data_IF_399723463209
#
_entry.id   IF_399723463209
#
_cell.length_a   1.000
_cell.length_b   1.000
_cell.length_c   1.000
_cell.angle_alpha   90.00
_cell.angle_beta   90.00
_cell.angle_gamma   90.00
#
_symmetry.space_group_name_H-M   'P 1'
#
loop_
_entity.id
_entity.type
_entity.pdbx_description
1 polymer ?
#
# COMPACT_ATOMS: atom_id res chain seq x y z
N UNK A 1 36.12 47.87 24.28
CA UNK A 1 37.69 47.25 24.07
C UNK A 1 37.76 45.95 24.11
N UNK A 2 36.83 45.03 23.83
CA UNK A 2 36.52 43.81 23.58
C UNK A 2 35.28 43.53 22.73
N UNK A 3 36.06 43.10 21.43
CA UNK A 3 34.63 42.75 20.06
C UNK A 3 35.50 42.69 18.97
N UNK A 4 36.70 42.12 19.12
CA UNK A 4 37.59 41.36 17.99
C UNK A 4 37.84 40.29 18.05
N UNK A 5 37.64 39.56 18.86
CA UNK A 5 38.17 38.05 19.16
C UNK A 5 37.74 37.07 18.90
N UNK A 6 36.49 36.93 17.73
CA UNK A 6 36.03 35.91 17.51
C UNK A 6 35.96 35.82 15.68
N UNK A 7 36.82 36.34 15.16
CA UNK A 7 36.04 35.72 14.04
C UNK A 7 38.20 35.28 13.40
N UNK A 8 38.94 35.18 13.96
CA UNK A 8 40.26 34.07 13.74
C UNK A 8 40.17 32.92 14.49
N UNK A 9 39.42 32.44 15.05
CA UNK A 9 38.88 31.01 15.45
C UNK A 9 38.31 30.16 14.21
N UNK A 10 38.09 30.36 12.85
CA UNK A 10 37.13 29.94 11.56
C UNK A 10 38.32 29.53 10.87
N UNK A 11 39.49 29.53 10.91
CA UNK A 11 40.88 29.48 9.71
C UNK A 11 41.53 28.25 10.14
N UNK A 12 41.51 27.92 11.40
CA UNK A 12 42.17 27.18 12.12
C UNK A 12 41.64 25.65 12.60
N UNK A 13 40.39 25.65 12.31
CA UNK A 13 39.94 24.77 12.11
C UNK A 13 39.51 24.05 10.47
N UNK A 14 39.73 24.80 9.73
CA UNK A 14 40.26 23.92 8.46
C UNK A 14 41.50 23.60 8.51
N UNK A 15 42.50 23.97 8.61
CA UNK A 15 43.68 23.96 9.23
C UNK A 15 43.85 22.38 9.67
N UNK A 16 43.51 22.41 10.57
CA UNK A 16 43.37 20.94 11.46
C UNK A 16 42.71 19.46 10.60
N UNK A 17 41.87 19.88 10.02
CA UNK A 17 41.47 18.84 9.20
C UNK A 17 42.46 18.40 7.74
N UNK A 18 42.84 20.36 7.29
CA UNK A 18 44.24 19.26 6.37
C UNK A 18 45.62 19.33 7.31
N UNK A 19 45.88 19.04 8.34
CA UNK A 19 47.09 18.52 8.87
C UNK A 19 46.83 17.08 8.83
N UNK A 20 45.56 16.29 8.65
CA UNK A 20 45.22 14.72 8.60
C UNK A 20 45.25 14.20 7.33
N UNK A 21 45.78 14.97 6.13
CA UNK A 21 45.74 14.81 4.87
C UNK A 21 47.28 15.60 4.31
N UNK A 22 48.25 16.06 5.01
CA UNK A 22 49.45 16.42 4.83
C UNK A 22 50.53 15.41 5.45
N UNK A 23 51.47 15.33 4.36
CA UNK A 23 52.48 15.20 4.73
C UNK A 23 53.34 15.55 5.80
N UNK A 24 53.86 14.84 7.38
CA UNK A 24 54.40 15.83 8.31
C UNK A 24 55.82 16.61 7.71
N UNK A 25 56.30 15.80 6.86
CA UNK A 25 57.36 16.76 6.59
C UNK A 25 57.00 18.10 5.22
N UNK A 26 55.80 17.73 4.95
CA UNK A 26 55.06 19.45 4.14
C UNK A 26 55.14 20.02 5.64
N UNK A 27 54.21 19.55 6.26
CA UNK A 27 53.64 20.38 7.88
C UNK A 27 55.04 21.14 8.19
N UNK A 28 56.06 20.45 8.52
CA UNK A 28 57.48 20.97 9.24
C UNK A 28 57.99 22.35 8.00
N UNK A 29 57.84 22.13 6.93
CA UNK A 29 58.36 22.88 5.52
C UNK A 29 57.44 24.35 5.67
N UNK A 30 56.06 24.25 6.32
CA UNK A 30 56.01 25.19 6.77
C UNK A 30 55.98 26.01 7.83
N UNK A 31 56.55 25.57 9.05
CA UNK A 31 57.26 25.79 9.95
C UNK A 31 58.23 27.38 9.85
N UNK A 32 59.26 27.55 9.45
CA UNK A 32 60.41 27.53 9.00
C UNK A 32 60.02 29.06 7.96
N UNK A 33 58.95 29.26 7.30
CA UNK A 33 58.82 30.62 6.78
C UNK A 33 58.98 32.19 7.54
N UNK A 34 60.22 32.91 6.92
CA UNK A 34 60.13 34.01 7.47
C UNK A 34 59.09 35.21 6.77
N UNK A 35 58.17 35.22 7.79
CA UNK A 35 56.88 36.57 7.03
C UNK A 35 57.52 37.81 7.00
N UNK A 36 59.06 38.28 6.70
CA UNK A 36 59.45 39.12 6.68
C UNK A 36 60.07 39.10 5.33
N UNK A 37 60.24 38.19 4.61
CA UNK A 37 61.10 37.88 3.48
C UNK A 37 59.68 37.65 2.45
N UNK A 38 59.57 38.52 1.57
CA UNK A 38 58.48 38.94 0.49
C UNK A 38 58.35 37.82 -0.80
N UNK A 39 59.80 37.43 -1.23
CA UNK A 39 59.98 36.28 -2.25
C UNK A 39 59.73 34.74 -1.83
N UNK A 40 60.04 34.64 0.10
CA UNK A 40 59.41 33.46 0.44
C UNK A 40 58.02 32.76 0.94
N UNK A 41 57.26 34.20 1.12
CA UNK A 41 55.91 34.55 1.04
C UNK A 41 55.08 34.50 -0.28
N UNK A 42 55.79 34.65 -1.13
CA UNK A 42 54.69 34.59 -2.43
C UNK A 42 55.24 33.02 -2.81
N UNK A 43 56.12 32.49 -2.69
CA UNK A 43 56.80 31.15 -3.41
C UNK A 43 55.49 30.44 -2.32
N UNK A 44 55.26 30.48 -1.11
CA UNK A 44 54.10 29.67 0.04
C UNK A 44 53.28 29.82 -0.48
N UNK A 45 52.68 30.94 -0.99
CA UNK A 45 51.21 30.97 -1.65
C UNK A 45 51.25 30.27 -2.72
N UNK A 46 52.05 30.35 -3.78
CA UNK A 46 52.07 29.74 -5.44
C UNK A 46 52.08 27.97 -4.57
N UNK A 47 52.75 27.26 -4.21
CA UNK A 47 52.51 25.71 -3.19
C UNK A 47 51.48 25.76 -2.89
N UNK A 48 50.48 26.53 -1.68
CA UNK A 48 49.72 26.51 -1.15
C UNK A 48 48.54 26.21 -1.80
N UNK A 49 48.48 27.42 -2.82
CA UNK A 49 47.54 27.36 -3.74
C UNK A 49 47.18 25.75 -5.07
N UNK A 50 48.73 25.49 -5.37
CA UNK A 50 48.94 24.43 -5.69
C UNK A 50 48.28 23.61 -5.01
N UNK A 51 48.49 23.30 -3.49
CA UNK A 51 48.40 22.61 -2.53
C UNK A 51 46.76 22.20 -2.64
N UNK A 52 46.13 23.35 -2.51
CA UNK A 52 44.76 23.45 -2.38
C UNK A 52 44.14 23.11 -3.60
N UNK A 53 44.38 23.51 -4.60
CA UNK A 53 44.08 22.99 -5.94
C UNK A 53 44.13 21.30 -6.34
N UNK A 54 44.99 20.46 -5.64
CA UNK A 54 45.17 18.96 -5.18
C UNK A 54 43.81 18.72 -4.72
N UNK A 55 44.50 18.86 -3.47
CA UNK A 55 43.07 18.65 -2.15
C UNK A 55 41.38 18.77 -2.87
N UNK A 56 41.41 20.10 -3.66
CA UNK A 56 39.69 20.11 -4.45
C UNK A 56 39.54 19.41 -5.47
N UNK A 57 40.61 19.27 -5.95
CA UNK A 57 40.28 18.28 -7.20
C UNK A 57 40.13 16.31 -6.63
N UNK A 58 41.27 15.98 -5.35
CA UNK A 58 40.84 15.05 -5.01
C UNK A 58 39.50 14.88 -4.23
N UNK A 59 39.01 16.00 -3.41
CA UNK A 59 37.56 16.25 -2.99
C UNK A 59 36.68 15.67 -4.08
N UNK A 60 36.82 16.54 -5.12
CA UNK A 60 35.90 16.11 -6.21
C UNK A 60 35.58 14.95 -6.80
N UNK A 61 37.04 14.68 -6.95
CA UNK A 61 37.63 13.07 -7.60
C UNK A 61 36.75 11.67 -6.75
N UNK A 62 36.54 12.04 -5.41
CA UNK A 62 36.24 11.47 -4.43
C UNK A 62 34.68 11.30 -4.67
N UNK A 63 34.50 12.47 -4.49
CA UNK A 63 32.89 12.71 -5.00
C UNK A 63 32.11 12.28 -5.94
N UNK A 64 32.58 12.73 -6.88
CA UNK A 64 32.07 11.73 -7.94
C UNK A 64 32.14 10.00 -8.30
N UNK A 65 33.06 9.55 -7.50
CA UNK A 65 33.39 8.38 -7.05
C UNK A 65 32.09 7.55 -6.87
N UNK A 66 31.58 7.98 -4.89
CA UNK A 66 30.94 8.35 -4.60
C UNK A 66 29.52 7.99 -5.07
N UNK A 67 29.31 9.36 -5.84
CA UNK A 67 28.00 9.60 -6.69
C UNK A 67 27.74 8.39 -7.82
N UNK A 68 29.04 8.20 -8.94
CA UNK A 68 28.97 7.25 -9.56
C UNK A 68 28.74 5.60 -8.53
N UNK A 69 29.25 5.50 -7.91
CA UNK A 69 29.07 4.31 -7.10
C UNK A 69 27.94 4.46 -5.91
N UNK A 70 26.92 5.18 -5.62
CA UNK A 70 25.17 5.45 -5.68
C UNK A 70 24.56 5.76 -6.32
N UNK A 71 25.18 5.88 -7.82
CA UNK A 71 24.78 6.22 -9.17
C UNK A 71 23.67 5.02 -9.65
N UNK A 72 25.18 3.65 -9.48
CA UNK A 72 24.89 2.16 -9.02
C UNK A 72 24.09 1.66 -8.79
N UNK A 73 22.99 1.20 -9.24
CA UNK A 73 21.68 0.88 -9.19
C UNK A 73 20.93 1.89 -7.88
N UNK A 74 20.44 3.40 -8.01
CA UNK A 74 19.59 3.98 -8.25
C UNK A 74 19.56 4.72 -9.65
N UNK A 75 17.75 4.51 -9.29
CA UNK A 75 16.94 5.12 -10.38
C UNK A 75 17.03 6.20 -10.89
N UNK A 76 17.53 6.18 -12.24
CA UNK A 76 17.29 7.76 -13.04
C UNK A 76 15.87 8.15 -12.77
N UNK A 77 16.00 9.62 -12.66
CA UNK A 77 14.69 10.40 -13.37
C UNK A 77 14.15 9.69 -14.24
N UNK A 78 14.47 9.67 -15.52
CA UNK A 78 14.11 8.94 -16.96
C UNK A 78 13.65 7.28 -16.82
N UNK A 79 14.20 6.65 -15.43
CA UNK A 79 13.79 5.26 -14.87
C UNK A 79 12.70 5.24 -14.34
N UNK A 80 12.56 6.12 -13.10
CA UNK A 80 11.32 6.17 -12.33
C UNK A 80 10.04 7.12 -13.56
N UNK A 81 10.44 8.08 -14.44
CA UNK A 81 9.07 8.20 -15.25
C UNK A 81 8.90 6.67 -15.80
N UNK A 82 9.56 6.32 -16.60
CA UNK A 82 9.47 4.92 -17.07
C UNK A 82 8.79 4.06 -16.48
N UNK A 83 8.90 3.45 -15.64
CA UNK A 83 8.05 2.75 -14.31
C UNK A 83 6.91 3.18 -14.16
N UNK A 84 6.68 4.29 -13.62
CA UNK A 84 5.32 5.45 -13.78
C UNK A 84 4.48 4.98 -14.78
N UNK A 85 4.95 4.79 -16.10
CA UNK A 85 4.09 5.13 -17.24
C UNK A 85 4.03 3.65 -17.48
N UNK A 86 5.03 2.38 -17.11
CA UNK A 86 4.31 1.25 -17.44
C UNK A 86 3.63 0.62 -16.91
N UNK A 87 3.58 1.26 -15.25
CA UNK A 87 2.41 0.89 -14.57
C UNK A 87 1.12 1.22 -14.68
N UNK A 88 1.44 2.57 -15.72
CA UNK A 88 0.23 3.36 -16.01
C UNK A 88 -0.78 4.03 -14.64
N UNK A 89 0.23 4.98 -14.05
CA UNK A 89 -0.06 5.50 -12.96
C UNK A 89 -0.10 7.01 -12.93
N UNK A 90 -0.01 7.61 -14.22
CA UNK A 90 -0.13 8.53 -14.77
C UNK A 90 -1.72 9.05 -15.49
N UNK A 91 -2.30 7.98 -15.47
CA UNK A 91 -3.83 8.38 -15.65
C UNK A 91 -4.66 9.47 -15.35
N UNK A 92 -5.00 10.09 -15.13
CA UNK A 92 -5.98 10.77 -14.71
C UNK A 92 -7.54 9.75 -14.02
N UNK A 93 -7.67 10.19 -12.91
CA UNK A 93 -8.78 9.54 -12.36
C UNK A 93 -10.24 10.20 -13.02
N UNK A 94 -11.15 9.11 -13.32
CA UNK A 94 -12.48 8.81 -13.81
C UNK A 94 -13.51 9.79 -12.57
N UNK A 95 -14.21 9.91 -12.87
CA UNK A 95 -15.62 10.60 -11.77
C UNK A 95 -16.37 9.15 -12.40
N UNK A 96 -17.73 9.14 -11.45
CA UNK A 96 -18.80 7.67 -12.60
C UNK A 96 -19.32 8.67 -13.11
N UNK A 97 -19.78 10.17 -12.94
CA UNK A 97 -20.29 10.78 -14.47
C UNK A 97 -19.34 11.04 -15.74
N UNK A 98 -18.21 10.90 -15.67
CA UNK A 98 -17.39 10.50 -16.66
C UNK A 98 -17.33 9.39 -17.13
N UNK A 99 -17.46 8.09 -16.15
CA UNK A 99 -17.26 6.85 -16.87
C UNK A 99 -18.50 6.66 -17.14
N UNK A 100 -19.45 6.97 -16.76
CA UNK A 100 -21.41 6.80 -17.51
C UNK A 100 -21.26 7.68 -19.05
N UNK A 101 -20.56 8.63 -19.35
CA UNK A 101 -20.67 9.75 -20.44
C UNK A 101 -19.77 9.08 -21.41
N UNK A 102 -18.53 8.32 -21.13
CA UNK A 102 -18.11 7.40 -22.15
C UNK A 102 -18.49 6.24 -22.21
N UNK A 103 -19.19 5.77 -21.60
CA UNK A 103 -19.71 4.50 -21.67
C UNK A 103 -21.18 4.77 -21.69
N UNK A 104 -21.57 4.97 -23.36
CA UNK A 104 -22.81 4.57 -23.85
C UNK A 104 -23.65 3.17 -23.50
N UNK A 105 -24.53 3.19 -22.82
CA UNK A 105 -25.38 2.13 -22.47
C UNK A 105 -25.04 0.25 -23.59
N UNK A 106 -23.63 0.30 -23.91
CA UNK A 106 -24.01 -0.62 -24.93
C UNK A 106 -24.00 -1.83 -24.51
N UNK A 107 -24.65 -2.60 -24.28
CA UNK A 107 -25.12 -3.92 -23.45
C UNK A 107 -24.60 -5.30 -24.07
N UNK A 108 -24.01 -4.72 -25.50
CA UNK A 108 -23.76 -5.72 -25.95
C UNK A 108 -22.33 -5.73 -26.34
N UNK A 109 -21.54 -4.88 -26.02
CA UNK A 109 -20.26 -4.53 -25.93
C UNK A 109 -19.61 -6.44 -25.17
N UNK A 110 -19.10 -7.04 -25.66
CA UNK A 110 -18.71 -7.99 -25.37
C UNK A 110 -17.50 -8.45 -24.35
N UNK A 111 -17.13 -7.69 -23.74
CA UNK A 111 -16.66 -7.68 -21.98
C UNK A 111 -16.21 -6.20 -21.84
N UNK A 112 -16.31 -5.82 -20.19
CA UNK A 112 -16.03 -4.25 -20.07
C UNK A 112 -14.56 -4.54 -19.59
N UNK A 113 -13.53 -3.90 -20.33
CA UNK A 113 -12.27 -3.53 -20.07
C UNK A 113 -11.61 -2.61 -19.18
N UNK A 114 -10.40 -2.26 -18.91
CA UNK A 114 -9.84 -1.71 -18.06
C UNK A 114 -10.33 0.21 -18.23
N UNK A 115 -9.93 0.27 -19.32
CA UNK A 115 -10.92 2.19 -20.06
C UNK A 115 -12.03 1.97 -19.99
N UNK A 116 -12.62 0.63 -20.60
CA UNK A 116 -14.49 0.63 -20.46
C UNK A 116 -15.23 -0.15 -19.64
N UNK A 117 -15.50 0.16 -18.47
CA UNK A 117 -15.61 -1.29 -17.46
C UNK A 117 -17.52 -1.17 -17.43
N UNK A 118 -17.75 -2.40 -17.68
CA UNK A 118 -19.80 -2.45 -17.61
C UNK A 118 -20.01 -1.81 -16.42
N UNK A 119 -21.04 -0.82 -16.76
CA UNK A 119 -21.80 -0.37 -15.59
C UNK A 119 -23.21 -1.23 -15.42
N UNK A 120 -23.42 -1.64 -14.41
CA UNK A 120 -23.98 -2.61 -13.40
C UNK A 120 -24.92 -1.81 -12.53
N UNK A 121 -26.11 -1.60 -13.51
CA UNK A 121 -27.32 -0.82 -12.55
C UNK A 121 -27.78 -2.16 -11.27
N UNK A 122 -27.28 -2.03 -10.20
CA UNK A 122 -27.92 -3.05 -9.31
C UNK A 122 -29.10 -2.59 -8.03
N UNK A 123 -30.11 -2.92 -7.85
CA UNK A 123 -31.02 -2.76 -6.91
C UNK A 123 -30.48 -3.78 -6.05
N UNK A 124 -30.29 -3.31 -4.77
CA UNK A 124 -30.15 -3.91 -3.57
C UNK A 124 -31.12 -4.90 -3.03
N UNK A 125 -30.94 -6.48 -2.90
CA UNK A 125 -31.75 -7.27 -2.45
C UNK A 125 -31.85 -7.29 -0.98
N UNK A 126 -32.70 -6.66 -0.44
CA UNK A 126 -33.02 -6.89 0.89
C UNK A 126 -33.66 -8.12 1.52
N UNK A 127 -33.77 -9.08 0.45
CA UNK A 127 -34.68 -10.36 1.41
C UNK A 127 -34.18 -11.77 1.31
N UNK A 128 -33.12 -12.10 1.05
CA UNK A 128 -32.09 -12.91 0.95
C UNK A 128 -31.11 -13.14 0.51
N UNK A 129 -30.64 -14.29 1.42
CA UNK A 129 -28.97 -14.28 1.60
C UNK A 129 -28.64 -15.45 2.46
N UNK A 130 -27.37 -16.45 2.77
CA UNK A 130 -26.90 -16.85 4.17
C UNK A 130 -26.56 -15.57 5.26
N UNK A 131 -26.82 -16.17 6.34
CA UNK A 131 -26.25 -15.70 7.89
C UNK A 131 -24.98 -15.08 7.87
N UNK A 132 -24.19 -14.74 8.85
CA UNK A 132 -22.99 -14.48 9.11
C UNK A 132 -22.42 -15.71 9.41
N UNK A 133 -21.08 -15.67 8.80
CA UNK A 133 -19.76 -16.81 9.47
C UNK A 133 -20.11 -17.70 8.60
N UNK A 134 -21.35 -17.94 7.67
CA UNK A 134 -21.30 -18.81 6.36
C UNK A 134 -20.11 -18.89 5.51
N UNK A 135 -20.02 -19.99 5.10
CA UNK A 135 -18.69 -20.16 3.96
C UNK A 135 -19.30 -20.45 2.85
N UNK A 136 -18.62 -19.91 2.45
CA UNK A 136 -18.97 -19.59 0.41
C UNK A 136 -18.10 -20.55 -0.40
N UNK A 137 -18.71 -21.31 -0.92
CA UNK A 137 -18.38 -22.51 -2.56
C UNK A 137 -18.75 -21.66 -3.31
N UNK A 138 -17.60 -21.98 -4.71
CA UNK A 138 -18.05 -21.07 -5.66
C UNK A 138 -18.69 -22.83 -6.50
N UNK A 139 -19.17 -22.88 -7.50
CA UNK A 139 -19.70 -24.28 -8.32
C UNK A 139 -18.52 -24.96 -9.16
N UNK A 140 -17.39 -24.94 -8.37
CA UNK A 140 -16.39 -25.05 -8.82
C UNK A 140 -15.53 -25.77 -7.68
N UNK A 141 -15.97 -25.64 -6.18
CA UNK A 141 -15.51 -26.20 -5.03
C UNK A 141 -16.72 -27.46 -4.78
N UNK A 142 -15.79 -28.43 -4.07
CA UNK A 142 -16.71 -29.49 -3.65
C UNK A 142 -17.57 -28.79 -2.58
N UNK A 143 -18.80 -28.03 -2.48
CA UNK A 143 -19.10 -27.62 -1.11
C UNK A 143 -19.13 -28.84 0.30
N UNK A 144 -18.76 -28.15 1.22
CA UNK A 144 -19.18 -28.88 2.57
C UNK A 144 -20.69 -28.51 2.55
N UNK A 145 -21.25 -29.79 3.47
CA UNK A 145 -22.64 -29.62 3.70
C UNK A 145 -23.38 -28.39 4.17
N UNK A 146 -23.02 -27.69 4.91
CA UNK A 146 -23.53 -26.08 4.87
C UNK A 146 -22.55 -24.88 4.22
N UNK A 147 -21.90 -24.97 3.22
CA UNK A 147 -21.46 -24.31 2.41
C UNK A 147 -22.99 -23.28 1.25
N UNK A 148 -22.61 -22.19 1.43
CA UNK A 148 -23.59 -21.57 0.74
C UNK A 148 -22.88 -21.20 -1.10
N UNK A 149 -23.26 -22.28 -1.95
CA UNK A 149 -22.83 -22.33 -3.43
C UNK A 149 -23.53 -20.54 -3.67
N UNK A 150 -22.20 -20.13 -4.28
CA UNK A 150 -22.34 -18.66 -4.97
C UNK A 150 -22.30 -18.88 -6.51
N UNK A 151 -23.33 -19.05 -7.07
CA UNK A 151 -23.56 -18.91 -8.92
C UNK A 151 -24.50 -17.97 -9.23
N UNK A 152 -24.74 -18.23 -10.59
CA UNK A 152 -25.69 -17.70 -11.51
C UNK A 152 -26.89 -18.28 -11.16
N UNK A 153 -26.96 -19.43 -10.87
CA UNK A 153 -28.56 -19.90 -10.43
C UNK A 153 -29.38 -19.26 -8.81
N UNK A 154 -28.23 -19.06 -8.41
CA UNK A 154 -28.36 -18.65 -6.18
C UNK A 154 -28.53 -17.18 -6.82
N UNK A 155 -28.59 -16.59 -8.11
CA UNK A 155 -28.88 -15.26 -8.41
C UNK A 155 -27.28 -14.15 -8.44
N UNK A 156 -26.56 -14.79 -8.19
CA UNK A 156 -25.31 -14.29 -8.19
C UNK A 156 -24.84 -13.41 -9.49
N UNK A 157 -24.47 -12.49 -9.56
CA UNK A 157 -23.05 -11.85 -10.81
C UNK A 157 -22.27 -12.79 -10.90
N UNK A 158 -21.59 -13.23 -11.61
CA UNK A 158 -20.23 -13.70 -11.55
C UNK A 158 -19.54 -13.49 -12.68
N UNK A 159 -18.33 -11.85 -12.02
CA UNK A 159 -17.42 -11.33 -12.65
C UNK A 159 -16.36 -12.42 -13.21
N UNK A 160 -16.11 -12.08 -13.85
CA UNK A 160 -15.15 -13.17 -14.90
C UNK A 160 -13.64 -12.21 -14.47
N UNK A 161 -12.74 -13.23 -14.75
CA UNK A 161 -11.29 -13.16 -14.62
C UNK A 161 -10.37 -11.88 -15.45
N UNK A 162 -11.73 -11.58 -16.47
CA UNK A 162 -10.87 -10.45 -17.55
C UNK A 162 -11.97 -9.64 -17.24
N UNK A 163 -12.64 -9.53 -16.59
CA UNK A 163 -13.56 -8.49 -16.13
C UNK A 163 -13.82 -7.16 -15.82
N UNK A 164 -14.06 -5.95 -16.44
CA UNK A 164 -14.09 -4.72 -15.16
C UNK A 164 -15.68 -4.61 -15.23
N UNK A 165 -16.00 -4.26 -14.25
CA UNK A 165 -17.63 -3.91 -13.78
C UNK A 165 -17.51 -2.62 -12.74
N UNK A 166 -18.32 -1.97 -12.93
CA UNK A 166 -18.84 -1.09 -11.87
C UNK A 166 -20.18 -1.00 -11.66
N UNK A 167 -20.63 -1.38 -10.11
CA UNK A 167 -21.97 -1.91 -9.66
C UNK A 167 -22.06 -0.36 -9.13
N UNK A 168 -23.70 0.25 -9.38
CA UNK A 168 -24.16 0.91 -9.14
C UNK A 168 -25.25 1.12 -8.61
N UNK A 169 -25.83 1.71 -7.57
CA UNK A 169 -26.59 1.80 -6.61
C UNK A 169 -27.60 3.19 -6.89
N UNK A 170 -28.92 3.95 -6.67
CA UNK A 170 -29.38 4.62 -6.22
C UNK A 170 -29.47 5.33 -4.59
N UNK A 171 -28.36 5.92 -4.38
CA UNK A 171 -28.01 6.52 -2.56
C UNK A 171 -28.82 7.42 -2.75
N UNK A 172 -29.45 8.03 -1.70
CA UNK A 172 -29.58 9.47 -1.06
C UNK A 172 -28.16 10.34 -1.34
N UNK A 173 -28.05 11.31 -1.50
CA UNK A 173 -27.21 12.37 -1.35
C UNK A 173 -26.67 12.90 0.17
N UNK A 174 -26.01 13.10 0.28
CA UNK A 174 -25.38 13.82 1.40
C UNK A 174 -25.81 14.98 2.16
N UNK A 175 -26.52 15.54 0.94
CA UNK A 175 -27.22 16.87 1.22
C UNK A 175 -28.54 16.96 1.60
N UNK A 176 -28.99 15.76 0.85
CA UNK A 176 -30.53 15.99 0.46
C UNK A 176 -30.85 13.97 0.25
N UNK A 177 -31.54 13.92 1.38
CA UNK A 177 -32.00 12.41 1.13
C UNK A 177 -32.87 11.97 0.27
N UNK A 178 -33.69 13.19 -0.19
CA UNK A 178 -34.79 13.14 -1.94
C UNK A 178 -34.31 12.61 -3.05
N UNK A 179 -32.62 13.49 -3.37
CA UNK A 179 -31.94 13.42 -3.97
C UNK A 179 -31.43 11.97 -3.86
N UNK A 180 -31.41 11.01 -5.01
CA UNK A 180 -31.06 9.95 -5.06
C UNK A 180 -29.73 10.13 -6.28
N UNK A 181 -28.47 9.58 -5.60
CA UNK A 181 -27.34 9.88 -6.93
C UNK A 181 -27.01 8.19 -7.14
N UNK A 182 -26.64 8.35 -8.19
CA UNK A 182 -25.50 7.18 -8.78
C UNK A 182 -24.05 7.06 -7.72
N UNK A 183 -24.04 5.56 -6.90
CA UNK A 183 -23.04 5.73 -5.96
C UNK A 183 -22.30 4.08 -5.72
N UNK A 184 -21.08 4.27 -6.36
CA UNK A 184 -20.73 2.75 -6.64
C UNK A 184 -20.82 2.39 -5.30
N UNK A 185 -20.97 0.65 -5.47
CA UNK A 185 -21.20 -0.09 -4.44
C UNK A 185 -19.76 -1.19 -4.36
N UNK A 186 -19.75 -1.62 -5.50
CA UNK A 186 -18.34 -2.23 -5.95
C UNK A 186 -17.89 -2.31 -7.33
N UNK A 187 -16.96 -1.54 -6.99
CA UNK A 187 -15.90 -1.35 -8.34
C UNK A 187 -14.61 -2.60 -8.58
N UNK A 188 -14.87 -3.33 -9.78
CA UNK A 188 -13.84 -4.29 -10.32
C UNK A 188 -13.34 -3.71 -11.51
N UNK A 189 -11.82 -3.40 -11.29
CA UNK A 189 -11.00 -3.55 -12.76
C UNK A 189 -9.85 -4.36 -12.80
N UNK A 190 -10.00 -5.25 -13.84
CA UNK A 190 -8.87 -5.81 -14.36
C UNK A 190 -7.62 -5.42 -14.93
N UNK A 191 -6.70 -5.78 -14.92
CA UNK A 191 -5.55 -5.55 -15.43
C UNK A 191 -5.37 -4.32 -15.18
N UNK A 192 -5.22 -3.70 -14.11
CA UNK A 192 -4.40 -2.52 -13.35
C UNK A 192 -2.53 -2.97 -13.34
N UNK A 193 -1.90 -2.38 -13.33
CA UNK A 193 -0.71 -1.88 -13.54
C UNK A 193 -0.12 -2.59 -14.63
N UNK A 194 -1.06 -2.26 -15.97
CA UNK A 194 -0.59 -2.74 -17.28
C UNK A 194 0.25 -4.06 -17.90
N UNK A 195 -1.14 -4.85 -18.08
CA UNK A 195 -1.20 -6.17 -18.82
C UNK A 195 -0.66 -5.93 -19.72
N UNK A 196 -0.13 -5.06 -20.90
CA UNK A 196 0.88 -5.41 -21.59
C UNK A 196 1.87 -4.83 -21.86
N UNK A 197 2.49 -4.30 -20.56
CA UNK A 197 3.79 -4.10 -20.54
C UNK A 197 4.53 -5.22 -19.55
N UNK A 198 6.26 -6.03 -20.20
CA UNK A 198 6.75 -6.54 -19.49
C UNK A 198 7.46 -6.17 -18.09
N UNK A 199 7.83 -4.82 -17.74
CA UNK A 199 7.79 -4.23 -16.49
C UNK A 199 6.72 -4.80 -15.21
N UNK A 200 5.83 -4.43 -15.79
CA UNK A 200 4.20 -4.66 -14.80
C UNK A 200 4.08 -6.37 -14.31
N UNK A 201 4.58 -7.42 -15.24
CA UNK A 201 4.72 -8.91 -15.00
C UNK A 201 5.88 -8.91 -13.74
N UNK A 202 7.24 -8.09 -13.92
CA UNK A 202 8.40 -8.39 -13.14
C UNK A 202 7.84 -7.06 -12.00
N UNK A 203 7.08 -6.33 -11.60
CA UNK A 203 6.45 -5.85 -10.79
C UNK A 203 5.32 -6.34 -9.55
N UNK A 204 4.39 -6.87 -10.45
CA UNK A 204 3.49 -7.87 -9.38
C UNK A 204 4.37 -9.18 -9.31
N UNK A 205 5.31 -9.63 -9.88
CA UNK A 205 5.72 -10.64 -8.95
C UNK A 205 6.45 -10.10 -7.77
N UNK A 206 7.02 -8.75 -8.26
CA UNK A 206 7.74 -7.83 -6.65
C UNK A 206 6.92 -8.13 -5.44
N UNK A 207 5.27 -7.19 -6.05
CA UNK A 207 4.62 -6.95 -5.38
C UNK A 207 4.04 -8.78 -4.30
N UNK A 208 4.28 -9.58 -4.97
CA UNK A 208 3.77 -10.80 -4.76
C UNK A 208 4.77 -11.03 -3.41
N UNK A 209 6.07 -11.17 -4.02
CA UNK A 209 7.25 -11.81 -2.72
C UNK A 209 7.43 -10.59 -1.74
N UNK A 210 6.57 -9.21 -1.72
CA UNK A 210 6.52 -8.21 -0.78
C UNK A 210 5.62 -9.18 0.06
N UNK A 211 4.28 -9.62 -0.33
CA UNK A 211 3.39 -10.21 0.65
C UNK A 211 4.07 -11.37 1.14
N UNK A 212 4.46 -12.57 0.27
CA UNK A 212 5.25 -13.74 1.03
C UNK A 212 5.63 -13.70 2.13
N UNK A 213 6.92 -12.52 2.03
CA UNK A 213 7.96 -12.23 3.12
C UNK A 213 6.95 -11.60 4.26
N UNK A 214 6.31 -10.61 3.86
CA UNK A 214 5.74 -10.04 4.83
C UNK A 214 4.60 -11.19 5.80
N UNK A 215 4.15 -12.10 5.21
CA UNK A 215 3.12 -13.28 5.88
C UNK A 215 3.82 -14.34 6.61
N UNK A 216 5.58 -14.49 6.26
CA UNK A 216 6.32 -15.58 6.63
C UNK A 216 7.27 -14.44 7.89
N UNK A 217 7.32 -13.35 7.73
CA UNK A 217 8.18 -12.78 8.69
C UNK A 217 6.98 -12.14 10.18
N UNK A 218 5.79 -11.99 9.73
CA UNK A 218 5.13 -11.20 11.22
C UNK A 218 4.15 -12.43 12.09
N UNK A 219 3.88 -11.97 12.73
CA UNK A 219 2.48 -12.89 13.34
C UNK A 219 1.14 -12.82 12.23
N UNK A 220 0.79 -13.97 12.47
CA UNK A 220 -0.66 -14.09 11.79
C UNK A 220 -1.72 -13.37 12.77
N UNK A 221 -2.57 -12.58 11.83
CA UNK A 221 -3.90 -11.90 12.72
C UNK A 221 -5.01 -13.11 12.89
N UNK A 222 -4.96 -14.25 11.97
CA UNK A 222 -6.08 -14.97 12.50
C UNK A 222 -5.33 -16.78 12.75
N UNK A 223 -4.85 -16.79 13.65
CA UNK A 223 -3.63 -18.29 13.33
C UNK A 223 -4.74 -19.83 13.23
N UNK A 224 -6.21 -19.32 13.60
CA UNK A 224 -7.15 -20.48 13.54
C UNK A 224 -7.91 -20.59 11.98
N UNK A 225 -7.60 -19.28 11.55
CA UNK A 225 -7.94 -19.45 10.23
C UNK A 225 -6.98 -20.43 9.00
N UNK A 226 -7.78 -20.87 8.07
CA UNK A 226 -6.85 -21.30 6.60
C UNK A 226 -5.93 -20.17 6.20
N UNK A 227 -4.96 -20.09 5.46
CA UNK A 227 -3.98 -19.22 4.94
C UNK A 227 -3.22 -18.22 6.08
N UNK A 228 -2.66 -16.97 5.59
CA UNK A 228 -2.04 -16.11 6.50
C UNK A 228 -2.61 -14.78 5.91
N UNK A 229 -2.45 -13.61 7.23
CA UNK A 229 -2.81 -12.83 7.04
C UNK A 229 -2.14 -11.98 8.00
N UNK A 230 -1.28 -10.85 7.47
CA UNK A 230 -0.77 -9.65 8.51
C UNK A 230 -1.18 -8.45 8.14
N UNK A 231 -1.65 -7.63 9.38
CA UNK A 231 -1.93 -6.41 9.14
C UNK A 231 -0.48 -5.25 9.13
N UNK A 232 -0.37 -4.52 8.72
CA UNK A 232 0.49 -3.35 8.58
C UNK A 232 -0.14 -2.16 8.28
N UNK A 233 0.64 -0.99 9.22
CA UNK A 233 0.40 0.35 9.82
C UNK A 233 0.13 0.37 10.83
N UNK A 234 -1.21 1.03 11.33
CA UNK A 234 -1.87 1.46 12.60
C UNK A 234 -2.06 0.13 13.09
N UNK A 235 -1.19 -0.97 14.06
CA UNK A 235 -2.07 -1.63 14.76
C UNK A 235 -2.55 -1.45 16.11
N UNK A 236 -3.52 -1.34 16.62
CA UNK A 236 -4.18 -0.78 17.83
C UNK A 236 -4.40 -1.70 19.08
N UNK A 237 -3.96 -2.95 19.06
CA UNK A 237 -3.86 -3.65 20.28
C UNK A 237 -3.62 -3.18 21.65
N UNK A 238 -3.93 -3.59 22.39
CA UNK A 238 -3.56 -2.94 23.79
C UNK A 238 -2.08 -2.83 24.37
N UNK A 239 -1.39 -4.04 23.83
CA UNK A 239 0.02 -3.64 23.91
C UNK A 239 0.84 -3.09 22.53
N UNK A 240 0.11 -2.66 21.60
CA UNK A 240 0.45 -1.91 20.75
C UNK A 240 0.33 -0.34 21.12
N UNK A 241 -0.48 -0.13 21.62
CA UNK A 241 -0.82 1.42 22.62
C UNK A 241 0.50 2.12 22.86
N UNK A 242 1.52 1.32 23.73
CA UNK A 242 2.65 1.57 23.75
C UNK A 242 4.23 1.22 23.11
N UNK A 243 3.82 0.25 21.67
CA UNK A 243 4.83 -0.08 21.03
C UNK A 243 4.24 0.00 19.55
N UNK A 244 4.65 1.25 19.54
CA UNK A 244 4.75 0.76 17.72
C UNK A 244 5.66 -0.30 17.01
N UNK A 245 4.72 -1.47 16.36
CA UNK A 245 5.53 -2.51 16.40
C UNK A 245 6.92 -2.52 15.66
N UNK A 246 8.09 -3.22 16.23
CA UNK A 246 8.95 -3.46 15.94
C UNK A 246 9.00 -4.70 14.52
N UNK A 247 8.66 -4.64 13.08
CA UNK A 247 8.76 -5.30 12.25
C UNK A 247 10.44 -5.44 12.32
N UNK A 248 10.17 -7.15 12.10
CA UNK A 248 11.83 -7.75 11.48
C UNK A 248 12.41 -6.39 10.26
N UNK A 249 13.69 -5.97 10.70
CA UNK A 249 14.24 -4.98 9.63
C UNK A 249 14.40 -4.74 8.55
N UNK A 250 14.12 -5.90 7.77
CA UNK A 250 14.59 -6.16 6.48
C UNK A 250 13.55 -5.89 5.25
N UNK A 251 12.42 -5.51 5.77
CA UNK A 251 11.49 -5.68 4.49
C UNK A 251 10.46 -4.38 4.75
N UNK A 252 10.46 -3.91 5.68
CA UNK A 252 9.38 -2.76 6.01
C UNK A 252 9.80 -1.37 4.83
N UNK A 253 10.41 -1.31 4.19
CA UNK A 253 10.28 0.09 3.24
C UNK A 253 9.67 -0.70 2.24
N UNK A 254 9.83 -1.95 1.59
CA UNK A 254 9.01 -2.90 0.29
C UNK A 254 7.94 -2.66 1.23
N UNK A 255 7.23 -3.31 1.86
CA UNK A 255 5.80 -2.90 2.20
C UNK A 255 5.18 -1.50 2.25
N UNK A 256 5.99 -0.29 2.79
CA UNK A 256 5.43 0.76 2.44
C UNK A 256 5.26 1.43 1.22
N UNK A 257 6.23 0.81 0.37
CA UNK A 257 6.09 1.06 -0.96
C UNK A 257 5.05 -0.06 -2.03
N UNK A 258 4.88 -1.09 -1.50
CA UNK A 258 4.11 -2.16 -2.39
C UNK A 258 2.30 -1.17 -1.60
N UNK A 259 2.40 -1.28 -0.58
CA UNK A 259 0.85 -0.69 -0.43
C UNK A 259 0.53 1.18 -0.97
N UNK A 260 1.73 2.11 -0.89
CA UNK A 260 1.47 3.36 -1.14
C UNK A 260 1.56 3.26 -2.90
N UNK A 261 2.32 2.13 -4.28
CA UNK A 261 2.31 1.84 -4.85
C UNK A 261 0.71 1.47 -5.41
N UNK A 262 -0.08 0.36 -4.47
CA UNK A 262 -1.70 0.06 -4.65
C UNK A 262 -2.73 0.88 -4.17
N UNK A 263 -2.32 2.14 -3.40
CA UNK A 263 -3.26 3.27 -3.36
C UNK A 263 -3.07 4.18 -4.12
N UNK A 264 -1.61 4.33 -4.55
CA UNK A 264 -1.41 5.26 -6.16
C UNK A 264 -2.09 4.83 -7.30
N UNK A 265 -2.40 2.92 -7.65
CA UNK A 265 -3.14 2.60 -8.51
C UNK A 265 -4.57 2.92 -8.09
N UNK A 266 -5.30 2.53 -6.85
CA UNK A 266 -6.40 3.17 -6.15
C UNK A 266 -6.80 4.42 -7.02
N UNK A 267 -6.26 5.48 -6.46
CA UNK A 267 -6.11 6.52 -7.15
C UNK A 267 -6.16 7.09 -8.79
N UNK A 268 -5.61 5.84 -9.33
CA UNK A 268 -5.34 6.41 -10.78
C UNK A 268 -6.41 5.86 -11.34
N UNK A 269 -7.25 4.15 -11.03
CA UNK A 269 -8.04 3.26 -11.85
C UNK A 269 -9.25 3.60 -11.05
N UNK A 270 -9.75 3.88 -9.79
CA UNK A 270 -10.77 3.71 -9.39
C UNK A 270 -12.00 5.36 -9.51
N UNK A 271 -12.92 5.07 -9.53
CA UNK A 271 -13.67 6.58 -9.82
C UNK A 271 -13.25 7.58 -8.35
N UNK A 272 -13.07 8.76 -9.09
CA UNK A 272 -12.96 9.60 -7.75
C UNK A 272 -14.01 9.97 -6.90
N UNK A 273 -14.99 9.91 -7.18
CA UNK A 273 -16.31 9.09 -6.30
C UNK A 273 -15.74 8.23 -4.88
N UNK A 274 -15.08 7.64 -5.28
CA UNK A 274 -14.63 6.19 -3.95
C UNK A 274 -13.27 7.06 -3.27
N UNK A 275 -12.73 7.72 -3.83
CA UNK A 275 -11.18 7.79 -3.14
C UNK A 275 -11.29 9.05 -3.19
N UNK A 276 -11.91 10.51 -3.23
CA UNK A 276 -11.72 11.22 -2.75
C UNK A 276 -13.27 11.26 -1.64
N UNK A 277 -13.84 10.63 -1.51
CA UNK A 277 -14.76 10.29 -0.16
C UNK A 277 -13.67 9.78 0.95
N UNK A 278 -13.24 8.70 0.70
CA UNK A 278 -11.84 7.99 1.22
C UNK A 278 -10.99 9.22 1.89
N UNK A 279 -10.14 9.75 1.05
CA UNK A 279 -8.95 11.14 1.75
C UNK A 279 -10.01 12.48 2.45
N UNK A 280 -11.10 12.47 1.97
CA UNK A 280 -11.93 13.46 2.98
C UNK A 280 -12.38 13.15 4.21
N UNK A 281 -12.68 11.57 4.38
CA UNK A 281 -12.71 10.92 5.80
C UNK A 281 -11.50 10.65 6.42
N UNK A 282 -10.16 10.32 5.62
CA UNK A 282 -8.90 10.41 6.65
C UNK A 282 -8.27 11.93 6.86
N UNK A 283 -9.18 13.06 6.40
CA UNK A 283 -8.58 14.53 6.54
C UNK A 283 -9.46 14.77 7.63
N UNK A 284 -10.46 14.82 7.58
CA UNK A 284 -12.02 14.44 8.76
C UNK A 284 -11.15 14.26 10.49
N UNK A 285 -10.85 13.00 10.20
CA UNK A 285 -10.50 12.04 11.14
C UNK A 285 -9.62 12.85 11.73
N UNK A 286 -8.23 13.71 10.66
CA UNK A 286 -6.94 13.76 10.67
C UNK A 286 -5.65 12.34 10.85
N UNK A 287 -6.30 11.52 10.22
CA UNK A 287 -5.87 10.19 9.83
C UNK A 287 -4.13 9.90 9.30
N UNK A 288 -3.21 9.45 10.38
CA UNK A 288 -1.76 9.65 9.70
C UNK A 288 -1.95 9.16 8.63
N UNK A 289 -0.54 9.05 7.54
CA UNK A 289 -0.49 8.38 6.56
C UNK A 289 -0.04 7.04 6.62
N UNK A 290 0.57 5.93 6.55
CA UNK A 290 1.00 4.08 6.87
C UNK A 290 2.68 5.34 7.51
N UNK A 291 2.80 4.68 8.33
CA UNK A 291 4.31 4.81 9.42
C UNK A 291 4.53 3.39 9.96
N UNK A 292 5.59 3.84 10.51
CA UNK A 292 5.96 2.17 11.32
C UNK A 292 6.90 2.79 12.22
N UNK A 293 7.51 2.22 13.14
CA UNK A 293 8.28 2.52 14.22
C UNK A 293 9.97 2.88 13.29
N UNK A 294 10.12 1.84 12.11
CA UNK A 294 11.77 2.54 11.80
C UNK A 294 11.20 2.81 11.01
N UNK A 295 9.85 3.92 10.23
CA UNK A 295 9.98 4.59 9.20
C UNK A 295 9.15 5.36 9.56
N UNK A 296 9.47 6.60 10.28
CA UNK A 296 8.51 7.96 10.69
C UNK A 296 7.86 8.27 9.50
N UNK A 297 6.69 8.84 9.88
CA UNK A 297 5.81 9.44 9.11
C UNK A 297 6.69 10.90 8.94
N UNK A 298 6.02 11.47 7.91
CA UNK A 298 6.88 12.91 7.61
C UNK A 298 6.39 13.73 8.52
N UNK A 299 7.09 14.65 8.89
CA UNK A 299 6.90 15.85 9.85
C UNK A 299 6.14 17.06 9.04
N UNK A 300 4.83 16.87 9.45
CA UNK A 300 3.34 17.19 8.58
C UNK A 300 3.42 18.41 7.65
N UNK A 301 4.53 19.57 7.71
CA UNK A 301 4.47 20.47 7.04
C UNK A 301 5.20 21.07 5.78
N UNK A 302 6.34 20.13 5.30
CA UNK A 302 7.30 20.59 4.12
C UNK A 302 7.89 19.25 3.34
N UNK A 303 7.86 18.33 3.87
CA UNK A 303 8.29 17.25 2.95
C UNK A 303 7.89 15.44 3.16
N UNK A 304 6.98 15.12 2.11
CA UNK A 304 6.57 13.87 1.93
C UNK A 304 7.24 12.70 2.65
N UNK A 305 7.03 11.73 3.44
CA UNK A 305 8.31 10.82 3.80
C UNK A 305 7.10 10.23 2.53
N UNK A 306 8.18 10.30 1.90
CA UNK A 306 7.65 9.17 0.34
C UNK A 306 8.41 7.57 0.30
N UNK A 307 8.66 7.00 -0.39
CA UNK A 307 8.86 5.66 -0.25
C UNK A 307 10.45 5.10 -0.89
N UNK A 308 10.80 3.68 -1.09
CA UNK A 308 11.84 3.60 -1.24
C UNK A 308 11.64 2.01 -2.14
N UNK A 309 11.55 1.98 -3.62
CA UNK A 309 11.46 0.16 -3.66
C UNK A 309 12.73 -0.23 -4.79
N UNK A 310 12.97 -1.44 -4.41
CA UNK A 310 14.18 -1.86 -5.14
C UNK A 310 13.38 -3.18 -5.91
N UNK A 311 13.22 -2.70 -7.42
CA UNK A 311 13.36 -3.68 -8.79
C UNK A 311 14.14 -4.10 -9.55
N UNK A 312 14.50 -5.36 -10.15
CA UNK A 312 15.76 -5.53 -10.49
C UNK A 312 17.26 -5.14 -10.32
N UNK A 313 17.33 -4.79 -9.00
CA UNK A 313 18.91 -4.39 -8.37
C UNK A 313 18.93 -2.97 -8.62
N UNK A 314 17.62 -2.07 -9.03
CA UNK A 314 17.01 -0.57 -9.41
C UNK A 314 16.47 -0.54 -8.18
N UNK A 315 17.08 0.87 -7.25
CA UNK A 315 16.49 1.44 -6.53
C UNK A 315 15.46 2.19 -6.86
N UNK A 316 14.09 3.19 -6.33
CA UNK A 316 13.65 3.92 -7.04
C UNK A 316 13.25 4.76 -6.01
N UNK A 317 13.19 5.68 -6.02
CA UNK A 317 13.18 6.87 -4.44
C UNK A 317 12.02 8.01 -5.26
N UNK A 318 11.04 7.78 -4.33
CA UNK A 318 9.63 8.88 -4.75
C UNK A 318 9.67 9.45 -3.32
N UNK A 319 10.25 10.52 -2.85
CA UNK A 319 11.00 11.11 -1.70
C UNK A 319 9.30 12.17 -1.41
N UNK A 320 8.53 13.14 -2.51
CA UNK A 320 7.40 13.46 -2.42
C UNK A 320 6.12 13.54 -2.64
N UNK A 321 6.09 11.94 -2.77
CA UNK A 321 5.02 10.95 -3.18
C UNK A 321 4.42 10.88 -1.56
N UNK A 322 2.96 11.18 -1.26
CA UNK A 322 2.12 10.70 -0.19
C UNK A 322 2.49 9.35 -0.13
N UNK A 323 2.31 8.51 0.96
CA UNK A 323 2.41 7.21 1.67
C UNK A 323 0.85 6.78 1.24
N UNK A 324 0.29 5.39 1.73
CA UNK A 324 -0.99 4.86 1.45
C UNK A 324 -1.16 5.92 3.51
N UNK A 325 -2.59 5.18 2.70
CA UNK A 325 -3.87 4.82 4.29
C UNK A 325 -2.75 4.51 5.49
N UNK A 326 -3.34 4.37 6.88
CA UNK A 326 -3.11 4.17 7.64
C UNK A 326 -2.47 2.19 7.85
N UNK A 327 -3.44 1.84 7.34
CA UNK A 327 -4.09 0.49 7.58
C UNK A 327 -3.77 -0.56 6.05
N UNK A 328 -3.19 -1.28 5.99
CA UNK A 328 -3.07 -2.53 5.36
C UNK A 328 -3.16 -3.73 5.72
N UNK A 329 -3.70 -4.40 4.91
CA UNK A 329 -3.24 -6.26 5.32
C UNK A 329 -2.98 -6.74 3.80
N UNK A 330 -1.97 -7.20 4.42
CA UNK A 330 -1.50 -8.35 3.28
C UNK A 330 -1.89 -10.12 3.56
N UNK A 331 -2.64 -10.37 2.47
CA UNK A 331 -2.70 -12.03 2.75
C UNK A 331 -2.25 -13.01 1.38
N UNK A 332 -2.00 -13.87 2.13
CA UNK A 332 -1.75 -15.57 1.28
C UNK A 332 -3.02 -16.37 1.61
N UNK A 333 -3.79 -16.94 0.85
CA UNK A 333 -4.59 -18.23 0.74
C UNK A 333 -5.70 -18.07 2.05
N UNK A 334 -6.04 -16.82 2.19
CA UNK A 334 -7.08 -16.71 3.36
C UNK A 334 -8.50 -16.38 2.80
N UNK A 335 -8.92 -17.39 2.97
CA UNK A 335 -10.12 -17.60 3.21
C UNK A 335 -11.37 -17.58 4.71
N UNK A 336 -12.50 -16.62 4.06
CA UNK A 336 -12.70 -15.77 5.39
C UNK A 336 -14.46 -16.15 5.14
N UNK A 337 -14.98 -16.32 6.04
CA UNK A 337 -16.33 -16.85 6.03
C UNK A 337 -16.91 -15.21 5.76
N UNK A 338 -18.15 -15.46 5.83
CA UNK A 338 -19.05 -13.83 5.50
C UNK A 338 -18.99 -13.00 7.13
N UNK A 339 -18.76 -12.14 6.50
CA UNK A 339 -18.36 -10.76 7.97
C UNK A 339 -18.77 -9.55 7.22
N UNK A 340 -18.81 -8.61 8.55
CA UNK A 340 -19.05 -7.45 8.30
C UNK A 340 -17.43 -6.27 8.91
N UNK A 341 -17.26 -5.93 8.76
CA UNK A 341 -15.84 -4.66 8.62
C UNK A 341 -16.30 -3.56 9.14
N UNK A 342 -16.46 -2.93 10.13
CA UNK A 342 -16.84 -1.41 10.72
C UNK A 342 -15.43 -0.55 10.24
N UNK A 343 -16.08 0.45 9.35
CA UNK A 343 -15.22 1.10 9.01
C UNK A 343 -14.99 2.28 9.01
N UNK A 344 -14.54 3.28 9.51
CA UNK A 344 -14.68 4.78 9.45
C UNK A 344 -14.22 5.82 7.72
N UNK A 345 -14.07 5.26 6.97
CA UNK A 345 -14.04 5.59 5.70
C UNK A 345 -15.21 4.77 5.17
N UNK A 346 -15.87 5.59 3.51
CA UNK A 346 -16.66 4.65 3.04
C UNK A 346 -16.67 4.19 1.93
N UNK A 347 -15.09 3.02 2.41
CA UNK A 347 -14.87 2.11 1.37
C UNK A 347 -13.55 1.52 1.72
N UNK A 348 -13.48 0.50 1.18
CA UNK A 348 -11.90 -0.52 1.03
C UNK A 348 -11.66 -1.08 -0.48
N UNK A 349 -10.07 -0.38 -0.30
CA UNK A 349 -9.56 -1.45 -1.77
C UNK A 349 -8.75 -1.79 -1.92
N UNK A 350 -8.56 -3.10 -2.38
CA UNK A 350 -7.79 -4.24 -2.74
C UNK A 350 -7.42 -4.63 -3.73
N UNK A 351 -6.07 -5.09 -3.86
CA UNK A 351 -5.29 -5.57 -5.20
C UNK A 351 -4.83 -7.15 -4.94
N UNK A 352 -5.09 -8.03 -6.61
CA UNK A 352 -4.98 -9.41 -6.54
C UNK A 352 -3.55 -9.02 -6.94
N UNK A 353 -2.47 -9.55 -6.20
CA UNK A 353 -1.55 -9.53 -6.60
C UNK A 353 -0.53 -10.79 -7.49
N UNK A 354 -1.34 -12.03 -7.01
CA UNK A 354 -1.27 -13.36 -7.39
C UNK A 354 -2.55 -13.66 -7.51
N UNK A 355 -2.67 -14.34 -8.32
CA UNK A 355 -3.89 -15.07 -8.48
C UNK A 355 -3.36 -16.74 -9.19
N UNK A 356 -2.67 -18.04 -8.60
CA UNK A 356 -2.73 -19.07 -9.15
C UNK A 356 -4.14 -19.84 -9.18
N UNK A 357 -4.28 -20.28 -9.99
CA UNK A 357 -5.11 -21.34 -10.21
C UNK A 357 -4.68 -22.88 -10.88
N UNK A 358 -3.19 -22.95 -10.62
CA UNK A 358 -2.75 -24.62 -11.17
C UNK A 358 -3.00 -25.24 -10.01
N UNK A 359 -4.05 -26.08 -10.23
CA UNK A 359 -3.93 -27.41 -8.94
C UNK A 359 -2.85 -27.94 -8.47
N UNK A 360 -2.22 -27.70 -7.63
CA UNK A 360 -1.21 -28.55 -7.07
C UNK A 360 -1.08 -29.87 -7.27
N UNK A 361 -0.08 -30.94 -8.18
CA UNK A 361 -0.52 -32.45 -8.82
C UNK A 361 -0.96 -33.10 -7.71
N UNK A 362 -0.71 -33.08 -6.26
CA UNK A 362 -1.34 -34.27 -5.61
C UNK A 362 -2.97 -34.00 -5.15
N UNK A 363 -3.25 -32.98 -5.35
CA UNK A 363 -5.15 -32.83 -5.38
C UNK A 363 -5.66 -32.96 -7.09
N UNK A 364 -4.54 -33.21 -7.84
CA UNK A 364 -5.30 -34.17 -9.36
C UNK A 364 -5.28 -35.23 -9.31
N UNK A 365 -4.62 -35.91 -8.29
CA UNK A 365 -5.08 -37.44 -7.88
C UNK A 365 -6.46 -37.88 -7.42
N UNK A 366 -7.08 -37.09 -6.79
CA UNK A 366 -8.87 -36.56 -6.68
C UNK A 366 -9.57 -37.00 -7.68
N UNK A 367 -10.34 -37.55 -7.75
CA UNK A 367 -11.48 -38.25 -8.66
C UNK A 367 -11.96 -36.45 -9.65
N UNK A 368 -11.55 -36.70 -11.30
CA UNK A 368 -11.12 -35.23 -11.59
C UNK A 368 -12.36 -34.81 -11.97
N UNK A 369 -13.91 -35.29 -11.97
CA UNK A 369 -14.78 -34.66 -11.34
C UNK A 369 -15.43 -33.63 -10.28
N UNK A 370 -14.46 -33.84 -9.05
CA UNK A 370 -14.02 -32.88 -7.69
C UNK A 370 -13.65 -31.58 -7.34
N UNK A 371 -12.69 -31.18 -8.84
CA UNK A 371 -11.85 -30.43 -8.25
C UNK A 371 -11.71 -29.33 -9.76
N UNK A 372 -12.42 -28.29 -10.11
CA UNK A 372 -12.34 -26.83 -10.77
C UNK A 372 -11.60 -26.01 -10.70
N UNK A 373 -10.66 -25.46 -11.36
CA UNK A 373 -9.55 -24.88 -11.04
C UNK A 373 -10.28 -22.93 -10.73
N UNK A 374 -11.10 -22.89 -10.14
CA UNK A 374 -11.80 -21.67 -9.92
C UNK A 374 -11.93 -21.01 -8.58
N UNK A 375 -11.11 -22.04 -7.42
CA UNK A 375 -11.53 -20.99 -5.77
C UNK A 375 -10.18 -19.94 -5.53
N UNK A 376 -10.55 -19.42 -4.50
CA UNK A 376 -10.06 -17.95 -4.10
C UNK A 376 -10.46 -16.95 -4.70
N UNK A 377 -11.94 -16.77 -4.96
CA UNK A 377 -12.78 -16.05 -5.42
C UNK A 377 -12.92 -14.54 -3.99
N UNK A 378 -13.33 -13.23 -4.28
CA UNK A 378 -13.47 -12.46 -3.20
C UNK A 378 -14.89 -12.38 -3.50
N UNK A 379 -16.02 -12.35 -2.60
CA UNK A 379 -17.23 -12.66 -3.00
C UNK A 379 -18.10 -11.46 -2.20
N UNK A 380 -19.25 -10.88 -2.60
CA UNK A 380 -20.08 -9.82 -1.22
C UNK A 380 -21.76 -10.60 -1.35
N UNK A 381 -21.65 -11.84 -0.59
CA UNK A 381 -22.93 -12.11 -0.04
C UNK A 381 -23.65 -11.54 0.99
N UNK A 382 -24.70 -11.44 0.78
CA UNK A 382 -26.05 -10.79 1.47
C UNK A 382 -26.32 -11.66 3.31
N UNK A 383 -27.02 -10.60 4.18
CA UNK A 383 -27.90 -10.27 4.73
C UNK A 383 -28.09 -10.17 6.30
N UNK A 384 -28.16 -8.33 6.00
CA UNK A 384 -28.84 -7.75 7.76
C UNK A 384 -29.17 -6.27 7.66
N UNK A 385 -30.27 -5.75 7.85
CA UNK A 385 -30.69 -3.76 7.54
C UNK A 385 -29.91 -3.52 6.18
N UNK A 386 -28.81 -3.71 5.88
CA UNK A 386 -28.11 -3.42 4.51
C UNK A 386 -28.38 -4.15 3.24
N UNK A 387 -28.00 -3.55 2.46
CA UNK A 387 -28.17 -4.61 1.09
C UNK A 387 -27.46 -4.99 0.25
N UNK A 388 -27.11 -6.20 0.23
CA UNK A 388 -26.03 -6.92 -0.77
C UNK A 388 -25.79 -6.65 -2.51
N UNK A 389 -24.62 -6.80 -3.08
CA UNK A 389 -24.58 -6.99 -4.51
C UNK A 389 -24.60 -8.04 -4.85
N UNK A 390 -24.52 -9.38 -4.14
CA UNK A 390 -24.44 -10.45 -4.76
C UNK A 390 -23.78 -10.57 -5.81
N UNK A 391 -22.33 -10.34 -5.94
CA UNK A 391 -21.54 -10.47 -6.87
C UNK A 391 -20.11 -11.76 -6.36
N UNK A 392 -19.76 -12.24 -7.17
CA UNK A 392 -18.78 -13.33 -7.25
C UNK A 392 -17.74 -12.59 -8.12
N UNK A 393 -16.26 -12.13 -7.52
CA UNK A 393 -15.23 -11.33 -8.09
C UNK A 393 -14.22 -12.55 -8.63
N UNK A 394 -14.06 -13.20 -9.88
CA UNK A 394 -13.19 -14.04 -10.01
C UNK A 394 -11.83 -13.64 -10.33
N UNK A 395 -10.77 -13.27 -9.47
CA UNK A 395 -9.51 -12.07 -9.63
C UNK A 395 -8.85 -13.20 -10.08
N UNK A 396 -8.40 -12.26 -10.87
CA UNK A 396 -7.20 -12.59 -11.85
C UNK A 396 -5.48 -11.78 -11.16
N UNK A 397 -4.26 -12.02 -11.53
CA UNK A 397 -3.09 -10.81 -11.09
C UNK A 397 -3.56 -9.34 -11.65
N UNK A 398 -3.36 -8.44 -10.98
CA UNK A 398 -3.51 -7.37 -11.61
C UNK A 398 -5.45 -7.06 -10.87
N UNK A 399 -5.86 -7.63 -10.44
CA UNK A 399 -7.46 -7.09 -10.56
C UNK A 399 -7.54 -6.23 -9.31
N UNK A 400 -8.14 -4.75 -9.18
CA UNK A 400 -8.01 -4.19 -8.47
C UNK A 400 -9.53 -3.98 -8.43
N UNK A 401 -9.94 -4.28 -6.58
CA UNK A 401 -11.46 -3.80 -6.36
C UNK A 401 -11.76 -2.66 -5.37
N UNK A 402 -12.81 -2.06 -5.72
CA UNK A 402 -12.69 -1.14 -4.16
C UNK A 402 -14.72 -1.72 -3.68
N UNK A 403 -15.15 -1.65 -2.32
CA UNK A 403 -15.93 -1.58 -2.19
C UNK A 403 -16.17 -1.21 -0.75
N UNK A 404 -17.87 -1.23 0.22
CA UNK A 404 -17.76 -0.59 1.12
C UNK A 404 -17.37 -2.07 2.16
N UNK A 405 -16.99 -2.17 3.21
CA UNK A 405 -16.56 -3.12 3.86
C UNK A 405 -17.90 -3.42 5.15
N UNK A 406 -18.87 -2.60 5.01
CA UNK A 406 -19.32 -2.74 6.04
C UNK A 406 -20.77 -3.22 5.59
N UNK A 407 -20.61 -3.47 4.09
CA UNK A 407 -21.57 -4.80 3.82
C UNK A 407 -21.16 -6.19 3.89
N UNK A 408 -21.72 -7.20 3.91
CA UNK A 408 -21.43 -8.56 4.11
C UNK A 408 -20.53 -8.71 2.90
N UNK A 409 -19.41 -9.82 3.09
CA UNK A 409 -18.39 -9.57 2.11
C UNK A 409 -17.87 -11.13 2.91
N UNK A 410 -17.18 -11.48 1.75
CA UNK A 410 -16.32 -12.66 2.51
C UNK A 410 -14.97 -13.03 1.49
N UNK A 411 -14.17 -14.60 1.25
CA UNK A 411 -14.07 -15.23 -0.09
C UNK A 411 -14.32 -16.63 0.13
N UNK A 412 -14.07 -17.30 -1.04
CA UNK A 412 -14.59 -18.42 -1.17
C UNK A 412 -13.59 -19.46 -0.40
N UNK A 413 -13.81 -20.67 -0.43
CA UNK A 413 -12.73 -21.83 -0.42
C UNK A 413 -11.67 -21.71 -1.41
N UNK A 414 -10.80 -21.91 -1.31
CA UNK A 414 -9.80 -21.75 -2.51
C UNK A 414 -9.47 -23.10 -3.10
N UNK A 415 -9.68 -23.83 -2.62
CA UNK A 415 -10.04 -25.41 -3.35
C UNK A 415 -8.38 -25.87 -4.27
N UNK A 416 -7.13 -25.44 -3.56
CA UNK A 416 -6.18 -25.81 -4.35
C UNK A 416 -5.42 -24.62 -4.78
N UNK A 417 -6.35 -23.38 -5.40
CA UNK A 417 -5.88 -22.03 -5.67
C UNK A 417 -5.17 -21.71 -4.78
N UNK A 418 -4.08 -20.47 -5.38
CA UNK A 418 -3.29 -19.68 -4.61
C UNK A 418 -3.52 -18.47 -4.49
N UNK A 419 -3.59 -17.96 -3.62
CA UNK A 419 -4.43 -16.05 -3.93
C UNK A 419 -3.36 -15.16 -2.77
N UNK A 420 -2.67 -14.22 -3.57
CA UNK A 420 -2.08 -12.79 -2.56
C UNK A 420 -2.41 -11.99 -3.21
N UNK A 421 -2.88 -11.50 -2.15
CA UNK A 421 -4.02 -9.63 -1.66
C UNK A 421 -3.11 -8.80 -0.80
N UNK A 422 -3.13 -7.44 -1.60
CA UNK A 422 -2.78 -5.90 -0.61
C UNK A 422 -4.06 -5.66 -0.51
N UNK A 423 -4.61 -5.21 0.57
CA UNK A 423 -5.79 -4.80 1.28
C UNK A 423 -5.61 -3.24 1.80
N UNK A 424 -5.87 -2.37 1.29
CA UNK A 424 -5.74 -1.05 2.14
C UNK A 424 -7.66 -0.59 2.83
N UNK A 425 -7.16 -0.92 4.15
CA UNK A 425 -8.77 -0.82 5.23
C UNK A 425 -8.65 0.41 5.96
N UNK A 426 -10.01 0.68 6.65
CA UNK A 426 -10.33 1.86 7.51
C UNK A 426 -10.95 1.45 8.41
N UNK A 427 -10.50 0.33 9.27
CA UNK A 427 -11.14 -0.10 10.56
C UNK A 427 -11.12 0.99 11.72
N UNK A 428 -13.01 0.90 11.99
CA UNK A 428 -13.12 1.51 13.38
C UNK A 428 -12.40 1.48 14.22
N UNK A 429 -11.51 0.43 14.38
CA UNK A 429 -11.32 0.09 15.76
C UNK A 429 -9.61 0.74 15.98
N UNK A 430 -9.30 1.30 14.70
CA UNK A 430 -7.78 2.21 14.39
C UNK A 430 -8.10 3.68 14.51
N UNK A 431 -9.55 3.84 14.18
CA UNK A 431 -9.95 5.56 14.43
C UNK A 431 -10.23 5.56 15.75
N UNK A 432 -11.16 4.32 16.56
CA UNK A 432 -11.47 4.82 17.90
C UNK A 432 -9.46 4.94 18.78
N UNK A 433 -9.03 3.85 18.57
CA UNK A 433 -7.83 4.08 19.18
C UNK A 433 -6.73 5.03 18.98
N UNK A 434 -6.62 5.62 17.48
CA UNK A 434 -5.87 6.97 17.19
C UNK A 434 -6.36 8.00 18.08
N UNK A 435 -8.02 8.18 18.18
CA UNK A 435 -8.62 9.03 18.79
C UNK A 435 -8.46 9.25 20.55
N UNK A 436 -8.80 7.84 21.09
CA UNK A 436 -8.25 7.89 22.30
C UNK A 436 -6.73 8.34 22.59
N UNK A 437 -5.46 7.55 21.57
CA UNK A 437 -4.16 8.41 21.91
C UNK A 437 -4.26 10.04 21.64
N UNK A 438 -5.33 10.24 20.76
CA UNK A 438 -5.16 11.93 20.94
C UNK A 438 -4.77 12.84 22.09
N UNK A 439 -5.72 12.09 22.94
CA UNK A 439 -6.71 12.40 23.91
C UNK A 439 -5.58 11.87 25.13
N UNK A 440 -4.77 11.98 24.81
CA UNK A 440 -3.34 11.37 26.19
C UNK A 440 -3.44 9.70 26.38
N UNK A 441 -2.44 8.98 26.68
CA UNK A 441 -2.32 7.89 27.40
C UNK A 441 -2.35 7.77 28.99
N UNK A 442 -3.88 8.46 29.50
CA UNK A 442 -3.91 8.87 31.29
C UNK A 442 -3.80 7.31 32.01
N UNK A 443 -3.75 6.05 30.99
CA UNK A 443 -3.81 4.77 31.76
C UNK A 443 -3.29 3.49 30.04
N UNK A 444 -2.19 2.40 30.51
CA UNK A 444 -2.17 1.32 30.31
C UNK A 444 -3.07 0.19 30.22
N UNK A 445 -4.09 -0.28 29.42
CA UNK A 445 -4.98 -1.21 29.44
C UNK A 445 -4.33 -2.45 29.23
N UNK A 446 -4.62 -3.58 30.31
CA UNK A 446 -4.07 -5.24 29.60
C UNK A 446 -4.41 -5.57 28.63
N UNK A 447 -3.68 -5.80 27.69
CA UNK A 447 -3.72 -6.57 26.67
C UNK A 447 -5.01 -7.51 26.12
N UNK A 448 -5.22 -7.52 25.52
CA UNK A 448 -6.17 -8.36 24.21
C UNK A 448 -5.43 -9.70 23.59
N UNK A 449 -4.90 -10.38 24.77
CA UNK A 449 -4.50 -11.71 24.13
C UNK A 449 -5.83 -12.37 23.69
N UNK A 450 -5.82 -12.90 22.78
CA UNK A 450 -6.86 -14.11 22.67
C UNK A 450 -8.75 -14.49 22.66
N UNK A 451 -8.96 -13.97 21.47
CA UNK A 451 -10.95 -14.64 21.99
C UNK A 451 -11.44 -14.10 22.10
N UNK A 452 -11.53 -12.86 22.80
CA UNK A 452 -13.13 -12.18 22.82
C UNK A 452 -13.22 -11.04 22.20
N UNK A 453 -14.79 -10.70 21.81
CA UNK A 453 -15.71 -9.87 21.16
C UNK A 453 -15.33 -9.19 22.23
N UNK A 454 -15.37 -7.45 23.03
CA UNK A 454 -15.77 -7.03 23.87
C UNK A 454 -17.29 -7.03 23.83
N UNK A 455 -17.63 -7.27 24.94
CA UNK A 455 -19.38 -7.02 25.39
C UNK A 455 -18.78 -5.93 26.02
N UNK A 456 -19.14 -4.74 25.67
CA UNK A 456 -18.88 -3.28 25.84
C UNK A 456 -19.73 -3.31 27.08
N UNK A 457 -19.44 -3.61 28.45
CA UNK A 457 -20.44 -3.18 29.34
C UNK A 457 -20.79 -1.78 29.84
N UNK A 458 -21.79 -1.47 29.20
CA UNK A 458 -22.36 -0.02 29.33
C UNK A 458 -22.20 0.14 30.78
N UNK A 459 -21.37 0.45 31.61
CA UNK A 459 -21.22 1.41 32.71
C UNK A 459 -22.59 2.15 32.77
N UNK A 460 -23.67 1.88 33.53
CA UNK A 460 -24.82 2.81 33.51
C UNK A 460 -24.08 3.69 34.77
N UNK A 461 -24.36 4.98 34.36
CA UNK A 461 -24.68 6.15 35.46
C UNK A 461 -25.38 6.39 35.42
#
# INVERSE_FOLDING_TARGET
>A
MEKHKSETRRPVRMLVVLAHFCDPDHLNSLRNIDVGNEEELNAFKLKFDSFFSQVLQLVSSKHREVENNNRLGTATHRQKRSLVYSLELQQPSKSIDDILAENPLDQNAPRGSLQNPYIIWRKRNLSFGPGLRTVLADTHCRPYLRDFVCNEAAGFYICDINESAVFLDHLPSENDSEVLVPTPTLVVLYGVFGAGYPESAVFLAWLKNVVDVAVQQRRDVRPDAPGKMVQVGFNTGPRHARVWMTPPKSNINDIIAATTTVWAAAKTWLPTDITHRIDHKLEKHSMPRSATRNVKEGILFFCGTGFVLGLNGVTYSFPDVQRAPPEAYLTVDYPVSLHLDPCYADGACAISVNADRTIDPPLASLPVDTFSTAGGTSITPSMSSRPSTRVVVKQATGTLFAFDPTFRHGTTHLCGAHNCTITIGFSAQIQAAFEHAKNGFHESGVGAGDGNCLEFVHEKQ
#
